data_IF_914333368262
#
_entry.id   IF_914333368262
#
_cell.length_a   1.000
_cell.length_b   1.000
_cell.length_c   1.000
_cell.angle_alpha   90.00
_cell.angle_beta   90.00
_cell.angle_gamma   90.00
#
_symmetry.space_group_name_H-M   'P 1'
#
loop_
_entity.id
_entity.type
_entity.pdbx_description
1 polymer ?
#
# COMPACT_ATOMS: atom_id res chain seq x y z
N UNK A 1 14.39 -3.71 3.91
CA UNK A 1 13.61 -4.76 3.20
C UNK A 1 14.63 -6.14 3.30
N UNK A 2 14.32 -7.32 3.79
CA UNK A 2 14.92 -8.28 3.70
C UNK A 2 13.66 -8.93 2.55
N UNK A 3 14.66 -9.56 1.25
CA UNK A 3 14.39 -10.42 0.54
C UNK A 3 15.16 -12.01 0.83
N UNK A 4 14.24 -12.66 1.45
CA UNK A 4 14.58 -13.96 1.70
C UNK A 4 14.48 -14.73 0.41
N UNK A 5 16.01 -14.65 -0.58
CA UNK A 5 15.69 -16.12 -1.54
C UNK A 5 15.77 -17.81 -0.99
N UNK A 6 14.72 -18.09 -0.70
CA UNK A 6 15.00 -19.45 -0.47
C UNK A 6 14.87 -20.37 -1.68
N UNK A 7 16.25 -20.77 -1.49
CA UNK A 7 16.82 -21.84 -2.59
C UNK A 7 15.80 -23.36 -3.15
N UNK A 8 14.76 -23.47 -3.60
CA UNK A 8 13.82 -24.71 -3.64
C UNK A 8 14.88 -25.53 -4.71
N UNK A 9 15.31 -26.76 -3.83
CA UNK A 9 15.66 -27.65 -4.94
C UNK A 9 14.32 -28.25 -6.24
N UNK A 10 15.40 -29.23 -7.07
CA UNK A 10 14.41 -29.54 -8.49
C UNK A 10 13.39 -30.24 -7.71
N UNK A 11 12.28 -29.67 -8.56
CA UNK A 11 10.36 -29.81 -8.12
C UNK A 11 10.67 -31.11 -9.28
N UNK A 12 9.47 -31.83 -9.32
CA UNK A 12 9.34 -32.98 -10.00
C UNK A 12 7.92 -32.13 -10.85
N UNK A 13 7.33 -32.74 -12.10
CA UNK A 13 6.34 -31.82 -13.22
C UNK A 13 5.19 -32.14 -12.39
N UNK A 14 5.20 -33.20 -11.44
CA UNK A 14 3.33 -33.31 -10.38
C UNK A 14 3.52 -32.26 -9.56
N UNK A 15 4.27 -32.04 -8.80
CA UNK A 15 4.06 -31.20 -7.47
C UNK A 15 3.96 -29.41 -8.31
N UNK A 16 4.55 -29.24 -9.83
CA UNK A 16 4.05 -28.06 -10.02
C UNK A 16 2.66 -27.98 -10.56
N UNK A 17 1.84 -28.68 -10.84
CA UNK A 17 0.36 -28.69 -11.02
C UNK A 17 -0.15 -28.84 -10.01
N UNK A 18 0.44 -29.13 -8.83
CA UNK A 18 -0.85 -28.52 -7.39
C UNK A 18 -0.39 -27.57 -6.67
N UNK A 19 0.26 -26.31 -7.05
CA UNK A 19 0.18 -25.51 -6.49
C UNK A 19 -0.57 -24.32 -6.96
N UNK A 20 -1.13 -23.59 -5.41
CA UNK A 20 -2.40 -22.94 -5.48
C UNK A 20 -2.16 -21.58 -5.92
N UNK A 21 -3.23 -20.91 -7.49
CA UNK A 21 -3.33 -19.65 -7.86
C UNK A 21 -4.19 -18.93 -7.12
N UNK A 22 -4.16 -17.49 -7.39
CA UNK A 22 -5.26 -16.82 -6.93
C UNK A 22 -6.18 -16.62 -7.74
N UNK A 23 -7.51 -17.17 -7.07
CA UNK A 23 -8.64 -16.81 -8.02
C UNK A 23 -9.17 -15.50 -9.12
N UNK A 24 -8.85 -16.22 -10.36
CA UNK A 24 -9.14 -15.42 -11.58
C UNK A 24 -10.28 -13.92 -11.05
N UNK A 25 -11.33 -14.27 -10.55
CA UNK A 25 -12.59 -13.58 -10.22
C UNK A 25 -12.08 -12.41 -9.69
N UNK A 26 -11.53 -13.12 -8.01
CA UNK A 26 -11.26 -12.06 -6.91
C UNK A 26 -9.93 -11.33 -7.54
N UNK A 27 -9.09 -11.36 -8.50
CA UNK A 27 -7.68 -11.03 -8.79
C UNK A 27 -8.05 -9.94 -9.72
N UNK A 28 -9.36 -9.92 -10.92
CA UNK A 28 -10.61 -9.35 -12.14
C UNK A 28 -11.08 -8.18 -10.98
N UNK A 29 -11.94 -8.57 -10.06
CA UNK A 29 -12.31 -7.70 -8.91
C UNK A 29 -11.63 -6.72 -8.59
N UNK A 30 -10.43 -6.75 -8.15
CA UNK A 30 -9.49 -6.02 -7.31
C UNK A 30 -8.97 -5.02 -8.38
N UNK A 31 -9.05 -5.25 -9.45
CA UNK A 31 -8.40 -4.47 -10.67
C UNK A 31 -9.57 -3.12 -11.31
N UNK A 32 -10.64 -4.02 -11.21
CA UNK A 32 -11.91 -3.03 -11.12
C UNK A 32 -11.95 -1.80 -10.24
N UNK A 33 -11.37 -2.24 -8.70
CA UNK A 33 -11.58 -1.25 -7.78
C UNK A 33 -10.27 -0.14 -8.09
N UNK A 34 -9.26 -0.52 -8.63
CA UNK A 34 -8.18 0.42 -9.01
C UNK A 34 -8.03 1.78 -10.16
N UNK A 35 -9.28 1.94 -10.31
CA UNK A 35 -9.28 3.34 -11.02
C UNK A 35 -8.91 4.34 -10.49
N UNK A 36 -8.66 4.67 -9.59
CA UNK A 36 -7.94 6.18 -9.01
C UNK A 36 -6.26 5.18 -8.44
N UNK A 37 -6.08 4.11 -8.34
CA UNK A 37 -4.55 3.93 -8.25
C UNK A 37 -3.76 4.62 -9.05
N UNK A 38 -3.01 5.54 -8.21
CA UNK A 38 -1.89 5.90 -9.41
C UNK A 38 -0.46 4.88 -9.88
N UNK A 39 -0.10 4.26 -9.40
CA UNK A 39 0.91 3.33 -9.68
C UNK A 39 0.47 2.20 -10.72
N UNK A 40 -0.96 1.74 -10.55
CA UNK A 40 -1.56 0.45 -11.14
C UNK A 40 -1.84 1.07 -12.18
N UNK A 41 -2.53 2.19 -12.54
CA UNK A 41 -3.33 2.77 -13.83
C UNK A 41 -1.17 3.40 -14.90
N UNK A 42 -0.16 2.75 -14.06
CA UNK A 42 1.25 3.25 -14.99
C UNK A 42 1.96 1.71 -15.33
N UNK A 43 1.38 0.38 -15.00
CA UNK A 43 1.91 -0.47 -15.27
C UNK A 43 1.13 -1.33 -16.78
N UNK A 44 1.87 -1.72 -17.12
CA UNK A 44 1.51 -2.83 -18.50
C UNK A 44 0.31 -3.76 -17.55
N UNK A 45 -0.65 -4.30 -19.42
CA UNK A 45 -1.27 -4.95 -18.56
C UNK A 45 -1.28 -6.98 -17.30
N UNK A 46 0.06 -7.22 -18.27
CA UNK A 46 0.79 -7.97 -17.59
C UNK A 46 0.92 -7.58 -16.05
N UNK A 47 1.90 -6.42 -15.76
CA UNK A 47 1.90 -5.87 -14.78
C UNK A 47 1.06 -5.89 -13.50
N UNK A 48 -0.29 -5.58 -14.33
CA UNK A 48 -1.58 -5.12 -13.54
C UNK A 48 -2.19 -6.08 -13.22
N UNK A 49 -2.14 -7.40 -13.92
CA UNK A 49 -2.07 -8.83 -13.65
C UNK A 49 -1.39 -9.53 -12.60
N UNK A 50 -0.45 -8.89 -12.29
CA UNK A 50 0.70 -9.19 -11.22
C UNK A 50 0.43 -8.42 -10.17
N UNK A 51 0.23 -7.14 -10.36
CA UNK A 51 -0.28 -6.68 -8.84
C UNK A 51 -1.34 -7.00 -8.28
N UNK A 52 -2.42 -7.26 -8.91
CA UNK A 52 -3.99 -7.74 -8.60
C UNK A 52 -3.78 -9.05 -7.60
N UNK A 53 -2.62 -9.67 -8.02
CA UNK A 53 -2.15 -11.18 -7.62
C UNK A 53 -1.37 -10.85 -5.58
N UNK A 54 -0.69 -9.90 -6.39
CA UNK A 54 0.15 -9.32 -4.96
C UNK A 54 -0.75 -9.24 -4.35
N UNK A 55 -1.78 -7.87 -4.38
CA UNK A 55 -2.57 -7.43 -3.73
C UNK A 55 -3.39 -8.42 -2.70
N UNK A 56 -4.38 -9.45 -3.64
CA UNK A 56 -4.70 -10.57 -3.22
C UNK A 56 -4.41 -11.21 -2.14
N UNK A 57 -2.79 -11.52 -2.32
CA UNK A 57 -2.55 -12.34 -1.16
C UNK A 57 -1.83 -11.72 -0.24
N UNK A 58 -1.86 -10.18 -0.09
CA UNK A 58 -1.23 -9.29 0.88
C UNK A 58 -2.22 -9.48 1.60
N UNK A 59 -3.56 -9.09 1.48
CA UNK A 59 -4.85 -8.54 1.99
C UNK A 59 -5.29 -10.08 2.38
N UNK A 60 -5.50 -11.20 1.64
CA UNK A 60 -6.23 -12.56 2.59
C UNK A 60 -4.69 -13.02 3.33
N UNK A 61 -3.79 -12.63 2.94
CA UNK A 61 -2.72 -13.34 3.97
C UNK A 61 -2.06 -14.62 3.69
N UNK A 62 -2.34 -14.87 2.39
CA UNK A 62 -1.99 -16.26 1.72
C UNK A 62 -0.53 -16.41 1.44
N UNK A 63 -0.18 -17.57 1.52
CA UNK A 63 1.25 -17.94 1.28
C UNK A 63 1.18 -19.17 0.02
N UNK A 64 2.22 -19.36 -0.39
CA UNK A 64 3.11 -20.20 -1.58
C UNK A 64 2.28 -20.33 -2.49
N UNK A 65 1.36 -18.81 -2.89
CA UNK A 65 0.58 -19.02 -3.83
C UNK A 65 1.18 -18.62 -5.34
N UNK A 66 0.80 -19.12 -6.13
CA UNK A 66 1.52 -18.87 -7.66
C UNK A 66 1.36 -17.46 -8.22
N UNK A 67 2.16 -17.01 -8.61
CA UNK A 67 2.29 -15.13 -9.79
C UNK A 67 2.59 -15.87 -10.87
N UNK A 68 1.79 -14.59 -11.71
CA UNK A 68 2.07 -14.61 -13.44
C UNK A 68 3.43 -14.09 -13.55
N UNK A 69 4.44 -14.47 -13.21
CA UNK A 69 6.07 -13.55 -13.72
C UNK A 69 6.68 -14.99 -12.50
N UNK A 70 7.46 -14.68 -13.96
CA UNK A 70 8.99 -15.31 -12.79
C UNK A 70 10.02 -14.31 -13.10
N UNK A 71 10.12 -13.24 -13.13
CA UNK A 71 10.87 -12.26 -12.81
C UNK A 71 11.20 -11.30 -11.54
N UNK A 72 12.30 -11.95 -10.81
CA UNK A 72 12.25 -11.11 -9.65
C UNK A 72 12.30 -8.93 -9.97
N UNK A 73 12.86 -8.77 -10.50
CA UNK A 73 13.19 -7.56 -10.63
C UNK A 73 11.29 -6.86 -10.90
N UNK A 74 10.77 -7.54 -11.65
CA UNK A 74 9.24 -7.06 -12.44
C UNK A 74 8.33 -7.48 -10.84
N UNK A 75 8.27 -8.63 -10.19
CA UNK A 75 7.62 -8.63 -8.91
C UNK A 75 8.08 -7.49 -7.91
N UNK A 76 9.50 -7.14 -7.37
CA UNK A 76 9.61 -6.00 -6.27
C UNK A 76 8.82 -5.13 -7.12
N UNK A 77 9.00 -4.50 -8.44
CA UNK A 77 8.96 -3.48 -8.67
C UNK A 77 7.23 -3.28 -8.66
N UNK A 78 6.52 -4.55 -8.77
CA UNK A 78 4.58 -4.17 -8.78
C UNK A 78 4.71 -4.27 -7.33
N UNK A 79 5.61 -5.14 -6.48
CA UNK A 79 5.24 -5.20 -4.89
C UNK A 79 4.88 -3.27 -4.23
N UNK A 80 6.20 -2.56 -4.91
CA UNK A 80 6.18 -1.22 -4.50
C UNK A 80 5.40 -0.40 -4.93
N UNK A 81 4.82 -0.60 -6.08
CA UNK A 81 3.74 -0.33 -6.53
C UNK A 81 2.23 -0.20 -5.75
N UNK A 82 2.04 -1.56 -5.60
CA UNK A 82 0.91 -1.99 -4.38
C UNK A 82 0.95 -1.35 -3.12
N UNK A 83 1.91 -0.95 -2.43
CA UNK A 83 2.78 -0.75 -1.20
C UNK A 83 2.04 1.15 -1.11
N UNK A 84 2.66 1.77 -2.17
CA UNK A 84 2.32 2.85 -2.49
C UNK A 84 0.88 3.46 -2.98
N UNK A 85 0.18 2.41 -3.42
CA UNK A 85 -1.08 2.89 -3.48
C UNK A 85 -2.25 2.57 -2.44
N UNK A 86 -1.35 1.52 -1.59
CA UNK A 86 -2.37 0.76 -0.41
C UNK A 86 -1.75 0.89 0.46
N UNK A 87 -1.73 2.32 1.01
CA UNK A 87 -1.61 2.65 2.59
C UNK A 87 -2.47 2.06 3.72
N UNK A 88 -3.20 1.14 3.68
CA UNK A 88 -4.34 0.53 4.58
C UNK A 88 -3.12 -0.72 4.67
N UNK A 89 -2.68 -1.57 4.18
CA UNK A 89 -1.96 -2.48 4.03
C UNK A 89 -0.86 -2.30 5.28
N UNK A 90 -1.08 -1.51 6.01
CA UNK A 90 -0.20 -1.07 7.09
C UNK A 90 1.33 -1.84 7.72
N UNK A 91 0.90 -3.65 7.49
CA UNK A 91 0.57 -4.46 8.72
C UNK A 91 2.13 -5.09 7.53
N UNK A 92 2.01 -5.04 5.75
CA UNK A 92 3.11 -6.15 5.21
C UNK A 92 4.16 -4.88 5.85
N UNK A 93 5.39 -6.52 5.72
CA UNK A 93 6.91 -5.58 6.13
C UNK A 93 7.51 -6.49 4.65
N UNK A 94 6.75 -7.28 4.04
CA UNK A 94 7.78 -7.83 2.79
C UNK A 94 6.83 -8.95 2.05
N UNK A 95 7.92 -9.54 1.22
CA UNK A 95 7.32 -10.99 1.01
C UNK A 95 8.81 -12.31 0.83
N UNK A 96 8.23 -13.11 0.44
CA UNK A 96 9.37 -14.47 0.32
C UNK A 96 8.85 -14.75 -1.34
N UNK A 97 10.15 -15.35 -2.00
CA UNK A 97 9.81 -15.80 -3.47
C UNK A 97 10.33 -17.35 -3.30
N UNK A 98 9.29 -18.28 -3.52
CA UNK A 98 10.09 -19.68 -3.99
C UNK A 98 10.06 -19.75 -5.62
N UNK A 99 10.99 -20.64 -5.90
CA UNK A 99 11.54 -20.63 -7.62
C UNK A 99 11.17 -22.07 -7.37
N UNK A 100 10.44 -22.42 -8.62
CA UNK A 100 10.20 -23.58 -9.46
C UNK A 100 10.87 -24.26 -10.21
N UNK A 101 12.22 -24.64 -10.46
CA UNK A 101 12.75 -25.28 -11.67
C UNK A 101 12.80 -26.61 -11.86
N UNK A 102 12.42 -27.23 -13.09
CA UNK A 102 12.61 -28.45 -14.10
C UNK A 102 14.13 -28.30 -14.49
N UNK A 103 15.27 -29.02 -14.29
CA UNK A 103 16.36 -28.92 -14.68
C UNK A 103 17.02 -27.54 -14.27
N UNK A 104 17.47 -26.71 -15.16
CA UNK A 104 18.32 -25.61 -15.63
C UNK A 104 17.34 -24.83 -15.47
N UNK A 105 15.40 -24.91 -15.95
CA UNK A 105 14.75 -23.92 -16.08
C UNK A 105 13.46 -23.89 -15.44
N UNK A 106 13.75 -22.53 -14.87
CA UNK A 106 12.78 -22.13 -13.78
C UNK A 106 11.21 -21.86 -14.59
N UNK A 107 10.49 -22.62 -14.18
CA UNK A 107 8.78 -22.53 -14.76
C UNK A 107 7.99 -21.97 -13.92
N UNK A 108 7.80 -21.78 -12.94
CA UNK A 108 6.79 -20.50 -11.73
C UNK A 108 7.63 -20.44 -10.79
N UNK A 109 6.79 -19.37 -9.97
CA UNK A 109 7.35 -18.44 -9.36
C UNK A 109 5.93 -18.95 -8.64
N UNK A 110 6.40 -18.61 -6.91
CA UNK A 110 4.94 -18.77 -5.60
C UNK A 110 5.52 -16.95 -4.59
N UNK A 111 4.69 -16.73 -4.11
CA UNK A 111 5.20 -15.31 -3.15
C UNK A 111 3.87 -15.67 -2.52
N UNK A 112 4.92 -15.50 -1.01
CA UNK A 112 4.20 -15.54 0.17
C UNK A 112 4.26 -14.20 0.87
N UNK A 113 3.04 -13.50 1.78
CA UNK A 113 3.16 -12.28 2.24
C UNK A 113 4.54 -12.33 3.42
N UNK A 114 4.88 -11.49 4.24
CA UNK A 114 5.26 -11.24 5.69
C UNK A 114 5.12 -10.04 6.05
N UNK A 115 4.56 -10.64 7.19
CA UNK A 115 3.66 -9.51 8.12
C UNK A 115 4.11 -9.28 9.06
N UNK A 116 4.01 -7.85 10.12
CA UNK A 116 4.58 -7.81 11.37
C UNK A 116 3.71 -7.80 12.37
N UNK A 117 2.67 -8.19 12.39
CA UNK A 117 1.44 -8.84 13.47
C UNK A 117 0.82 -9.57 12.84
N UNK A 118 -0.19 -10.54 13.86
CA UNK A 118 -1.18 -11.64 13.53
C UNK A 118 -2.33 -10.79 13.07
N UNK A 119 -3.49 -11.19 12.00
CA UNK A 119 -4.67 -11.39 11.41
C UNK A 119 -5.83 -10.57 12.47
N UNK A 120 -5.40 -10.65 13.57
CA UNK A 120 -6.52 -10.50 15.34
C UNK A 120 -5.63 -9.05 15.80
N UNK A 121 -4.90 -8.87 15.35
CA UNK A 121 -3.97 -7.70 15.50
C UNK A 121 -4.22 -6.82 14.73
N UNK A 122 -4.18 -7.39 13.22
CA UNK A 122 -4.67 -6.20 12.31
C UNK A 122 -5.74 -5.85 12.15
N UNK A 123 -7.05 -6.06 12.52
CA UNK A 123 -8.41 -6.46 12.42
C UNK A 123 -8.55 -4.98 13.99
N UNK A 124 -7.82 -5.68 15.15
CA UNK A 124 -8.23 -4.73 16.30
C UNK A 124 -7.55 -3.25 15.64
N UNK A 125 -6.42 -3.35 14.86
CA UNK A 125 -5.90 -1.50 15.07
C UNK A 125 -6.68 -1.05 13.49
N UNK A 126 -7.38 -1.69 12.56
CA UNK A 126 -7.69 -1.50 11.71
C UNK A 126 -9.40 -0.77 12.49
N UNK A 127 -9.82 -1.41 13.72
CA UNK A 127 -10.84 -0.51 13.63
C UNK A 127 -10.66 0.60 14.96
N UNK A 128 -8.88 1.08 15.62
CA UNK A 128 -8.92 2.00 15.74
C UNK A 128 -8.39 3.04 15.22
N UNK A 129 -7.78 2.64 13.92
CA UNK A 129 -7.84 3.66 12.42
C UNK A 129 -9.41 4.28 12.30
N UNK A 130 -10.10 3.43 12.12
CA UNK A 130 -11.48 3.55 11.73
C UNK A 130 -12.33 4.42 12.45
N UNK A 131 -12.28 4.37 14.02
CA UNK A 131 -12.64 5.27 14.68
C UNK A 131 -11.80 6.98 14.76
N UNK A 132 -10.56 6.94 14.30
CA UNK A 132 -9.60 8.22 14.31
C UNK A 132 -10.31 9.04 13.19
N UNK A 133 -10.98 7.59 12.05
CA UNK A 133 -10.87 8.54 10.06
C UNK A 133 -12.78 9.56 10.74
N UNK A 134 -13.07 9.13 11.76
CA UNK A 134 -14.46 9.16 11.91
C UNK A 134 -14.59 9.78 12.66
N UNK A 135 -13.44 10.59 13.64
CA UNK A 135 -13.50 11.48 14.48
C UNK A 135 -13.01 12.48 13.45
N UNK A 136 -11.99 12.40 12.85
CA UNK A 136 -11.64 13.46 11.82
C UNK A 136 -12.45 13.98 11.29
N UNK A 137 -13.28 12.73 10.26
CA UNK A 137 -14.10 13.39 9.14
C UNK A 137 -15.85 14.19 9.83
N UNK A 138 -15.93 13.91 11.37
CA UNK A 138 -17.00 14.79 12.13
C UNK A 138 -17.23 15.96 12.18
N UNK A 139 -16.05 16.88 11.42
CA UNK A 139 -15.49 18.13 11.88
C UNK A 139 -15.12 18.83 10.66
N UNK A 140 -15.49 17.73 9.71
CA UNK A 140 -15.01 18.21 8.01
C UNK A 140 -15.21 19.29 7.76
N UNK A 141 -15.28 20.55 7.19
CA UNK A 141 -16.00 21.72 7.02
C UNK A 141 -17.26 21.62 5.54
N UNK A 142 -18.52 21.68 7.07
CA UNK A 142 -19.49 21.46 6.04
C UNK A 142 -20.22 23.09 4.69
N UNK A 143 -20.28 22.92 3.55
CA UNK A 143 -20.88 23.90 3.10
C UNK A 143 -19.93 23.66 1.43
N UNK A 144 -20.07 24.40 0.57
CA UNK A 144 -19.91 24.13 -0.63
C UNK A 144 -18.26 24.26 -0.66
N UNK A 145 -17.57 23.54 -0.02
CA UNK A 145 -16.09 23.65 0.29
C UNK A 145 -15.38 22.50 -1.33
N UNK A 146 -14.58 23.74 -1.49
CA UNK A 146 -13.61 23.12 -2.25
C UNK A 146 -12.54 21.53 -1.95
N UNK A 147 -12.85 21.03 -2.82
CA UNK A 147 -11.43 19.86 -2.59
C UNK A 147 -10.45 20.44 -1.86
N UNK A 148 -10.28 21.87 -1.94
CA UNK A 148 -8.54 22.65 -1.38
C UNK A 148 -9.25 22.51 0.07
N UNK A 149 -10.42 22.97 0.50
CA UNK A 149 -10.62 23.30 1.82
C UNK A 149 -10.35 21.95 2.80
N UNK A 150 -11.11 20.53 1.92
CA UNK A 150 -11.15 19.54 2.77
C UNK A 150 -9.22 18.95 2.62
N UNK A 151 -8.79 18.89 1.50
CA UNK A 151 -8.00 18.44 1.73
C UNK A 151 -6.57 19.31 2.34
N UNK A 152 -6.80 20.52 2.70
CA UNK A 152 -5.90 21.92 3.59
C UNK A 152 -6.33 21.35 5.02
N UNK A 153 -8.23 20.56 5.37
CA UNK A 153 -7.88 20.57 6.74
C UNK A 153 -7.78 19.07 6.95
N UNK A 154 -7.87 18.26 6.13
CA UNK A 154 -7.20 16.72 6.57
C UNK A 154 -5.25 16.80 6.96
N UNK A 155 -4.67 17.93 6.21
CA UNK A 155 -3.35 18.36 6.62
C UNK A 155 -3.23 18.85 7.74
N UNK A 156 -4.23 19.79 7.77
CA UNK A 156 -3.86 20.95 9.66
C UNK A 156 -4.16 19.75 10.51
N UNK A 157 -5.30 18.65 10.36
CA UNK A 157 -5.75 17.76 11.21
C UNK A 157 -4.83 16.90 12.07
N UNK A 158 -3.47 16.46 10.78
CA UNK A 158 -2.71 15.03 10.93
C UNK A 158 -1.58 15.98 11.46
N UNK A 159 -1.16 17.50 11.29
CA UNK A 159 -0.18 18.25 11.76
C UNK A 159 -0.69 18.38 13.28
N UNK A 160 -1.29 18.71 13.69
CA UNK A 160 -2.06 19.41 15.16
C UNK A 160 -2.59 18.18 16.37
N UNK A 161 -2.65 16.86 15.44
CA UNK A 161 -2.51 15.60 15.98
C UNK A 161 -1.73 14.34 16.01
N UNK A 162 -0.06 14.82 15.59
CA UNK A 162 0.45 13.80 15.45
C UNK A 162 1.87 14.73 15.52
N UNK A 163 2.72 14.44 16.60
CA UNK A 163 4.25 14.60 16.59
C UNK A 163 4.97 13.81 15.56
N UNK A 164 6.13 14.65 14.92
CA UNK A 164 7.35 14.18 14.29
C UNK A 164 8.54 13.68 15.22
N UNK A 165 8.29 12.31 15.08
CA UNK A 165 9.14 11.56 15.65
C UNK A 165 10.06 10.48 15.14
N UNK A 166 11.55 10.99 14.93
CA UNK A 166 12.23 9.57 14.28
C UNK A 166 12.47 8.43 15.51
N UNK A 167 12.13 8.34 16.42
CA UNK A 167 12.51 7.55 17.82
C UNK A 167 11.12 7.34 17.95
N UNK A 168 9.73 7.11 17.48
CA UNK A 168 9.03 5.89 17.81
C UNK A 168 8.80 5.22 16.98
N UNK A 169 8.39 3.50 17.77
CA UNK A 169 8.52 2.58 16.94
C UNK A 169 7.69 2.71 15.65
N UNK A 170 7.84 1.80 14.59
CA UNK A 170 6.70 1.50 13.59
C UNK A 170 6.72 2.72 13.04
N UNK A 171 6.99 4.00 13.03
CA UNK A 171 6.76 5.17 12.31
C UNK A 171 6.39 5.72 11.18
N UNK A 172 6.35 4.45 10.06
CA UNK A 172 6.46 4.88 8.75
C UNK A 172 5.10 4.91 8.35
N UNK A 173 4.29 3.94 8.70
CA UNK A 173 2.46 4.12 8.67
C UNK A 173 1.81 4.70 9.11
N UNK A 174 0.19 4.20 8.37
CA UNK A 174 -0.98 4.91 8.82
C UNK A 174 -1.16 4.59 10.49
N UNK A 175 -0.77 3.95 11.13
CA UNK A 175 -0.96 3.24 12.49
C UNK A 175 -0.59 4.06 13.09
N UNK A 176 0.97 4.46 13.20
CA UNK A 176 1.50 5.31 13.81
C UNK A 176 1.35 6.90 13.70
N UNK A 177 1.12 7.20 12.74
CA UNK A 177 0.60 8.58 12.86
C UNK A 177 -1.00 8.92 13.66
N UNK A 178 -1.92 8.19 12.33
CA UNK A 178 -3.76 8.45 13.03
C UNK A 178 -3.49 8.04 14.69
N UNK A 179 -3.45 6.69 14.75
CA UNK A 179 -3.40 6.09 16.14
C UNK A 179 -2.55 6.08 17.41
N UNK A 180 -1.00 6.15 16.77
CA UNK A 180 -0.02 5.98 17.83
C UNK A 180 0.42 7.72 18.33
N UNK A 181 -0.01 8.85 17.32
CA UNK A 181 0.12 10.03 17.64
C UNK A 181 1.64 10.57 16.92
N UNK A 182 2.52 9.62 16.39
CA UNK A 182 3.91 9.76 16.54
C UNK A 182 4.71 8.90 15.29
N UNK A 183 5.17 10.12 14.79
CA UNK A 183 5.33 8.94 13.13
C UNK A 183 6.22 10.45 12.75
N UNK A 184 7.22 9.46 11.53
CA UNK A 184 7.82 10.29 10.34
C UNK A 184 7.00 10.93 8.89
N UNK A 185 7.57 11.69 7.88
CA UNK A 185 7.39 12.07 7.12
C UNK A 185 6.37 10.83 6.15
N UNK A 186 6.64 9.36 6.21
CA UNK A 186 6.07 8.12 5.44
C UNK A 186 4.88 8.39 5.89
N UNK A 187 4.87 7.78 7.57
CA UNK A 187 3.81 7.61 8.03
C UNK A 187 2.43 9.03 8.16
N UNK A 188 3.04 10.18 8.01
CA UNK A 188 2.08 11.67 7.80
C UNK A 188 1.58 11.50 6.09
N UNK A 189 2.81 11.44 5.17
CA UNK A 189 2.37 11.45 3.47
C UNK A 189 0.83 10.18 3.37
N UNK A 190 1.79 9.22 4.07
CA UNK A 190 0.89 7.75 3.96
C UNK A 190 -0.63 8.61 4.37
N UNK A 191 -0.70 8.68 5.59
CA UNK A 191 -1.99 9.11 6.56
C UNK A 191 -2.95 10.04 5.87
N UNK A 192 -1.93 11.05 5.29
CA UNK A 192 -2.47 11.93 4.21
C UNK A 192 -3.22 11.33 2.93
N UNK A 193 -2.80 10.87 1.99
CA UNK A 193 -3.19 9.74 1.19
C UNK A 193 -4.47 9.04 1.78
N UNK A 194 -4.17 8.40 2.68
CA UNK A 194 -5.57 7.26 3.32
C UNK A 194 -6.86 8.20 3.62
N UNK A 195 -6.87 9.01 4.09
CA UNK A 195 -7.80 9.96 4.59
C UNK A 195 -8.10 10.86 3.32
N UNK A 196 -7.40 11.46 2.30
CA UNK A 196 -7.91 12.06 1.22
C UNK A 196 -8.67 10.94 0.26
N UNK A 197 -8.10 9.54 -0.55
CA UNK A 197 -8.67 8.94 -0.66
C UNK A 197 -10.22 8.90 -0.25
N UNK A 198 -10.38 8.27 1.19
CA UNK A 198 -11.73 8.29 1.57
C UNK A 198 -12.47 9.07 1.44
N UNK A 199 -11.84 10.23 1.20
CA UNK A 199 -12.81 11.34 0.65
C UNK A 199 -13.31 11.95 -1.00
N UNK A 200 -12.97 10.99 -1.98
CA UNK A 200 -12.36 10.86 -3.04
C UNK A 200 -11.91 11.68 -3.92
N UNK A 201 -10.80 11.99 -2.91
CA UNK A 201 -10.07 13.07 -3.77
C UNK A 201 -8.40 12.39 -3.63
N UNK A 202 -8.25 12.54 -5.46
CA UNK A 202 -6.90 12.08 -5.82
C UNK A 202 -5.57 12.40 -4.82
N UNK A 203 -5.03 11.57 -4.22
CA UNK A 203 -3.73 11.81 -3.85
C UNK A 203 -2.76 11.06 -3.85
N UNK A 204 -1.66 11.03 -4.19
CA UNK A 204 -0.24 10.07 -3.90
C UNK A 204 0.63 10.28 -3.38
N UNK A 205 1.25 9.02 -2.83
CA UNK A 205 2.28 9.21 -2.06
C UNK A 205 3.74 8.95 -3.07
N UNK A 206 4.47 9.92 -2.27
CA UNK A 206 6.17 9.99 -3.05
C UNK A 206 6.72 9.59 -2.16
N UNK A 207 7.72 9.47 -2.88
CA UNK A 207 9.15 9.44 -1.94
C UNK A 207 10.53 9.64 -2.71
N UNK A 208 11.49 10.39 -2.26
CA UNK A 208 12.41 11.03 -3.01
C UNK A 208 13.67 11.50 -2.18
N UNK A 209 14.34 12.44 -2.40
CA UNK A 209 15.16 12.90 -1.59
C UNK A 209 15.20 14.65 -1.31
N UNK A 210 15.18 14.76 0.26
CA UNK A 210 15.97 16.45 0.07
C UNK A 210 16.83 16.66 0.36
N UNK A 211 17.59 17.67 0.20
CA UNK A 211 19.10 18.73 0.50
C UNK A 211 18.62 19.52 1.67
N UNK A 212 19.55 19.19 2.82
CA UNK A 212 19.06 20.34 3.92
C UNK A 212 19.91 21.84 3.42
N UNK A 213 20.18 23.00 3.91
CA UNK A 213 21.24 23.86 3.65
C UNK A 213 22.40 23.92 3.80
N UNK A 214 22.86 22.73 4.70
CA UNK A 214 24.19 22.26 5.00
C UNK A 214 24.72 21.20 3.58
N UNK A 215 24.16 21.22 2.91
CA UNK A 215 24.45 19.99 1.92
C UNK A 215 23.38 18.56 2.25
N UNK A 216 23.55 18.34 3.37
CA UNK A 216 22.61 16.61 3.69
C UNK A 216 21.41 16.43 2.62
N UNK A 217 21.84 15.22 2.76
CA UNK A 217 20.59 14.27 1.82
C UNK A 217 20.37 13.45 2.53
N UNK A 218 18.52 13.57 2.91
CA UNK A 218 17.89 12.74 3.26
C UNK A 218 16.59 11.77 2.89
N UNK A 219 16.26 10.87 2.73
CA UNK A 219 15.15 10.27 2.07
C UNK A 219 14.32 10.67 2.36
N UNK A 220 13.02 11.31 1.90
CA UNK A 220 12.03 12.14 2.18
C UNK A 220 10.45 11.59 1.89
N UNK A 221 9.17 11.71 2.16
CA UNK A 221 8.01 11.17 1.81
C UNK A 221 7.08 12.53 1.41
N UNK A 222 6.55 12.74 1.10
CA UNK A 222 5.45 13.51 0.47
C UNK A 222 3.96 13.09 -0.32
N UNK A 223 3.42 14.11 -0.26
CA UNK A 223 2.39 13.93 -1.19
C UNK A 223 1.67 14.89 -2.05
N UNK A 224 1.81 14.54 -3.79
CA UNK A 224 1.10 14.99 -4.53
C UNK A 224 -0.62 15.09 -4.94
N UNK A 225 -1.71 16.13 -4.18
CA UNK A 225 -2.79 15.81 -4.14
C UNK A 225 -3.75 16.82 -5.90
N UNK A 226 -4.16 16.25 -6.52
CA UNK A 226 -4.66 16.59 -8.04
C UNK A 226 -6.56 17.20 -6.90
N UNK A 227 -6.92 18.43 -7.18
CA UNK A 227 -7.99 19.46 -6.69
C UNK A 227 -8.95 19.73 -8.23
N UNK A 228 -9.71 19.05 -8.30
CA UNK A 228 -10.47 19.57 -9.08
C UNK A 228 -11.57 21.00 -9.31
N UNK A 229 -11.42 21.78 -9.88
CA UNK A 229 -11.89 23.39 -9.53
C UNK A 229 -13.16 22.82 -10.13
N UNK A 230 -14.32 22.70 -9.53
CA UNK A 230 -15.78 23.17 -10.14
C UNK A 230 -16.34 21.80 -10.38
N UNK A 231 -15.99 20.21 -9.63
CA UNK A 231 -17.05 19.40 -9.56
C UNK A 231 -17.76 19.50 -8.02
N UNK A 232 -19.15 19.70 -8.08
CA UNK A 232 -20.15 19.13 -7.08
C UNK A 232 -19.66 18.24 -6.61
N UNK A 233 -19.30 17.95 -5.45
CA UNK A 233 -19.08 16.16 -4.62
C UNK A 233 -20.42 15.39 -4.52
N UNK A 234 -19.84 14.45 -5.35
CA UNK A 234 -21.38 13.59 -5.08
C UNK A 234 -21.72 13.89 -3.83
N UNK A 235 -23.50 13.39 -3.93
CA UNK A 235 -23.87 12.87 -2.34
C UNK A 235 -23.67 12.24 -1.78
N UNK A 236 -22.91 11.81 -0.66
CA UNK A 236 -23.10 10.58 0.01
C UNK A 236 -24.45 10.29 0.92
N UNK A 237 -24.89 9.39 0.05
CA UNK A 237 -26.34 8.66 0.44
C UNK A 237 -26.42 8.23 1.65
#
# INVERSE_FOLDING_TARGET
MLLKDEDSGAVSARELEDVEQAPAEAVDGLKEEQTQAFHYNRLSEPEQKLYGEILYILQEHLEDIQISTTDSGEVEKVFQCVLNDHPEIFYVEGYTLTRYALGEELKMMTLSGTYSMTPETIEAKKQLIDSYVNQCFASLPTGEGSQYAIARYVYEYLIENTEYDAGAPDNQNIYSALVGKRSVCAGYAKSCQYLLQQLGIYCIYVTGQTTDPNGGVADHAWNIVCLLYNLTLPTIA
#
